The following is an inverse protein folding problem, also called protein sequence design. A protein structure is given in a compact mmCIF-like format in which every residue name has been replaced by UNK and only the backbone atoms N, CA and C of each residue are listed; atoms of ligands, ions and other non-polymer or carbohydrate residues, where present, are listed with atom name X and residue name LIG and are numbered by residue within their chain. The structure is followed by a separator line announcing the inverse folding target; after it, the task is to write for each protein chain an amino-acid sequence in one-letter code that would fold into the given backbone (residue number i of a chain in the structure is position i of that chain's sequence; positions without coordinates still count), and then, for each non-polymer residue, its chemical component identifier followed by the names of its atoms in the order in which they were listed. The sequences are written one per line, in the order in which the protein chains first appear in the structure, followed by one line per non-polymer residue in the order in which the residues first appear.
data_IF_408510343653
#
_entry.id   IF_408510343653
#
_cell.length_a   1.000
_cell.length_b   1.000
_cell.length_c   1.000
_cell.angle_alpha   90.00
_cell.angle_beta   90.00
_cell.angle_gamma   90.00
#
_symmetry.space_group_name_H-M   'P 1'
#
loop_
_entity.id
_entity.type
_entity.pdbx_description
1 polymer ?
#
# COMPACT_ATOMS: atom_id res chain seq x y z
N UNK A 1 6.79 12.36 -4.89
CA UNK A 1 7.08 11.88 -5.66
C UNK A 1 6.96 11.73 -7.02
N UNK A 2 7.90 11.10 -8.24
CA UNK A 2 7.55 11.40 -9.38
C UNK A 2 6.71 10.64 -9.89
N UNK A 3 6.21 10.36 -10.88
CA UNK A 3 5.33 9.45 -11.30
C UNK A 3 6.00 7.75 -11.72
N UNK A 4 7.18 7.42 -12.10
CA UNK A 4 7.92 6.53 -12.36
C UNK A 4 8.48 5.86 -11.18
N UNK A 5 8.51 6.75 -9.99
CA UNK A 5 8.79 5.86 -8.63
C UNK A 5 7.41 5.32 -8.30
N UNK A 6 6.55 5.95 -8.30
CA UNK A 6 5.21 5.18 -8.33
C UNK A 6 4.77 4.03 -9.02
N UNK A 7 5.01 4.08 -10.12
CA UNK A 7 5.00 2.63 -10.88
C UNK A 7 5.93 1.40 -10.30
N UNK A 8 7.55 1.66 -9.73
CA UNK A 8 8.46 1.36 -9.24
C UNK A 8 7.91 0.46 -7.59
N UNK A 9 7.12 1.25 -7.09
CA UNK A 9 6.67 0.34 -5.99
C UNK A 9 5.43 -0.31 -6.22
N UNK A 10 4.41 0.04 -7.89
CA UNK A 10 3.15 -0.75 -7.94
C UNK A 10 3.95 -2.31 -8.71
N UNK A 11 4.95 -2.23 -9.32
CA UNK A 11 5.25 -3.20 -10.01
C UNK A 11 5.45 -4.46 -9.36
N UNK A 12 6.02 -4.79 -8.52
CA UNK A 12 6.15 -5.81 -7.57
C UNK A 12 5.08 -6.81 -7.58
N UNK A 13 3.99 -5.60 -7.18
CA UNK A 13 2.25 -6.05 -6.37
C UNK A 13 1.87 -6.63 -8.02
N UNK A 14 1.65 -5.86 -8.76
CA UNK A 14 1.26 -5.96 -10.29
C UNK A 14 1.43 -7.41 -10.19
N UNK A 15 3.18 -7.85 -10.47
CA UNK A 15 3.72 -9.11 -11.18
C UNK A 15 3.42 -10.00 -9.98
N UNK A 16 3.40 -9.59 -8.70
CA UNK A 16 2.97 -10.97 -7.71
C UNK A 16 1.54 -11.55 -7.61
N UNK A 17 0.24 -10.83 -7.77
CA UNK A 17 -0.74 -11.21 -8.25
C UNK A 17 -1.31 -11.33 -9.63
N UNK A 18 -0.79 -10.82 -10.69
CA UNK A 18 -0.74 -11.29 -11.64
C UNK A 18 -0.47 -12.70 -11.73
N UNK A 19 0.85 -12.63 -11.09
CA UNK A 19 1.88 -14.25 -11.53
C UNK A 19 0.98 -15.47 -10.29
N UNK A 20 -0.03 -15.17 -9.33
CA UNK A 20 -0.76 -16.08 -8.59
C UNK A 20 -2.05 -15.92 -9.33
N UNK A 21 -2.52 -14.72 -10.41
CA UNK A 21 -3.79 -15.17 -11.61
C UNK A 21 -3.49 -16.12 -12.19
N UNK A 22 -2.55 -15.80 -13.18
CA UNK A 22 -2.46 -17.40 -14.38
C UNK A 22 -2.04 -18.62 -13.78
N UNK A 23 -1.32 -18.48 -12.49
CA UNK A 23 -0.93 -19.92 -11.75
C UNK A 23 -2.38 -20.56 -11.51
N UNK A 24 -3.31 -19.78 -11.02
CA UNK A 24 -4.70 -20.64 -10.30
C UNK A 24 -5.27 -20.82 -11.95
N UNK A 25 -5.18 -20.65 -13.29
CA UNK A 25 -5.88 -20.84 -14.02
C UNK A 25 -5.44 -22.37 -15.09
N UNK A 26 -4.48 -22.56 -14.43
CA UNK A 26 -4.24 -24.53 -14.01
C UNK A 26 -4.87 -25.03 -13.44
N UNK A 27 -5.68 -24.28 -12.19
CA UNK A 27 -6.83 -24.63 -11.69
C UNK A 27 -6.34 -23.84 -10.04
N UNK A 28 -7.28 -24.13 -9.06
CA UNK A 28 -6.84 -23.10 -7.39
C UNK A 28 -5.80 -24.19 -7.36
N UNK A 29 -4.90 -23.55 -6.93
CA UNK A 29 -3.75 -24.48 -6.16
C UNK A 29 -3.23 -25.86 -6.65
N UNK A 30 -3.26 -26.11 -8.36
CA UNK A 30 -2.87 -27.27 -9.74
C UNK A 30 -1.58 -26.36 -10.26
N UNK A 31 -1.44 -24.41 -10.02
CA UNK A 31 -0.77 -23.89 -11.05
C UNK A 31 0.74 -24.03 -10.33
N UNK A 32 2.02 -23.55 -10.93
CA UNK A 32 3.37 -23.71 -10.79
C UNK A 32 4.02 -22.79 -9.94
N UNK A 33 2.82 -22.21 -9.08
CA UNK A 33 3.64 -20.81 -7.84
C UNK A 33 2.66 -21.94 -6.87
N UNK A 34 1.90 -22.36 -6.94
CA UNK A 34 1.44 -23.33 -5.73
C UNK A 34 2.23 -23.90 -5.55
N UNK A 35 3.41 -25.14 -5.82
CA UNK A 35 4.55 -25.62 -5.53
C UNK A 35 5.99 -25.06 -5.67
N UNK A 36 5.82 -23.93 -5.99
CA UNK A 36 7.28 -23.35 -6.39
C UNK A 36 8.36 -24.32 -6.45
N UNK A 37 8.49 -25.72 -7.57
CA UNK A 37 9.42 -26.27 -7.88
C UNK A 37 10.68 -25.61 -8.49
N UNK A 38 10.48 -24.49 -9.14
CA UNK A 38 11.31 -23.84 -9.74
C UNK A 38 12.31 -23.18 -9.04
N UNK A 39 11.24 -22.44 -7.81
CA UNK A 39 12.36 -21.97 -6.80
C UNK A 39 13.07 -23.11 -5.57
N UNK A 40 12.24 -24.52 -5.31
CA UNK A 40 12.84 -25.15 -4.99
C UNK A 40 14.44 -26.12 -5.73
N UNK A 41 14.08 -25.73 -7.14
CA UNK A 41 15.47 -26.40 -7.95
C UNK A 41 16.30 -25.41 -7.49
N UNK A 42 15.96 -23.51 -7.66
CA UNK A 42 17.01 -23.00 -7.41
C UNK A 42 17.94 -23.33 -5.55
N UNK A 43 16.89 -23.30 -4.84
CA UNK A 43 17.75 -22.78 -3.50
C UNK A 43 18.54 -24.23 -2.79
N UNK A 44 18.46 -25.37 -4.31
CA UNK A 44 19.15 -26.63 -3.81
C UNK A 44 17.98 -27.34 -2.65
N UNK A 45 16.51 -26.91 -2.47
CA UNK A 45 16.27 -27.96 -1.48
C UNK A 45 16.25 -27.24 0.21
N UNK A 46 17.09 -25.84 0.74
CA UNK A 46 17.64 -25.72 1.81
C UNK A 46 16.37 -25.48 2.64
N UNK A 47 15.24 -24.79 2.11
CA UNK A 47 14.65 -24.81 2.79
C UNK A 47 13.17 -25.86 3.53
N UNK A 48 12.16 -25.61 4.16
CA UNK A 48 11.42 -27.07 4.60
C UNK A 48 10.54 -27.08 3.23
N UNK A 49 9.72 -28.39 3.16
CA UNK A 49 8.33 -28.07 2.23
C UNK A 49 7.50 -27.25 2.40
N UNK A 50 7.18 -26.76 3.20
CA UNK A 50 6.34 -25.56 3.77
C UNK A 50 6.34 -24.16 3.31
N UNK A 51 7.77 -24.10 2.87
CA UNK A 51 8.22 -22.65 2.53
C UNK A 51 7.99 -22.98 1.08
N UNK A 52 8.00 -24.07 0.42
CA UNK A 52 7.82 -23.79 -1.11
C UNK A 52 6.21 -24.11 -1.83
N UNK A 53 5.11 -24.94 -0.32
CA UNK A 53 4.29 -25.61 -0.77
C UNK A 53 2.88 -24.70 -0.49
N UNK A 54 2.88 -24.22 -1.09
CA UNK A 54 0.92 -23.45 -0.78
C UNK A 54 1.19 -22.10 -0.06
N UNK A 55 -0.08 -21.46 0.12
CA UNK A 55 0.04 -20.35 0.33
C UNK A 55 -0.42 -20.35 1.91
N UNK A 56 -0.19 -20.83 2.92
CA UNK A 56 0.09 -20.42 4.16
C UNK A 56 1.30 -19.09 4.98
N UNK A 57 0.86 -19.03 6.28
CA UNK A 57 1.67 -18.14 6.99
C UNK A 57 3.43 -18.88 6.70
N UNK A 58 4.41 -17.91 6.18
CA UNK A 58 5.53 -18.35 6.36
C UNK A 58 5.93 -18.80 5.06
N UNK A 59 4.80 -19.26 4.15
CA UNK A 59 5.46 -19.51 2.81
C UNK A 59 5.85 -18.60 1.73
N UNK A 60 6.91 -18.52 0.85
CA UNK A 60 7.12 -17.97 -0.40
C UNK A 60 6.13 -16.88 -0.58
N UNK A 61 4.79 -17.79 -1.22
CA UNK A 61 3.94 -17.25 -1.57
C UNK A 61 3.55 -15.59 -0.91
N UNK A 62 2.83 -16.28 0.68
CA UNK A 62 2.83 -15.23 1.13
C UNK A 62 3.61 -14.16 1.92
N UNK A 63 5.15 -14.72 2.20
CA UNK A 63 5.53 -13.65 2.08
C UNK A 63 5.87 -12.29 0.99
N UNK A 64 5.97 -13.31 -0.27
CA UNK A 64 6.03 -12.09 -1.55
C UNK A 64 4.62 -11.65 -1.37
N UNK A 65 3.52 -11.91 -0.92
CA UNK A 65 2.51 -11.04 -0.86
C UNK A 65 2.31 -10.09 0.16
N UNK A 66 2.49 -10.21 1.09
CA UNK A 66 3.60 -9.17 2.15
C UNK A 66 4.06 -8.13 2.02
N UNK A 67 5.10 -8.62 1.38
CA UNK A 67 6.25 -7.63 1.17
C UNK A 67 5.75 -6.23 0.06
N UNK A 68 5.54 -7.06 -1.06
CA UNK A 68 4.92 -6.78 -2.13
C UNK A 68 3.49 -5.94 -2.05
N UNK A 69 2.92 -6.34 -0.99
CA UNK A 69 1.99 -5.77 -0.48
C UNK A 69 2.24 -4.13 0.27
N UNK A 70 3.35 -4.63 1.00
CA UNK A 70 3.67 -3.23 1.58
C UNK A 70 4.13 -2.09 0.79
N UNK A 71 5.14 -2.81 -0.22
CA UNK A 71 5.86 -2.06 -0.94
C UNK A 71 4.19 -0.97 -1.92
N UNK A 72 3.27 -1.71 -2.20
CA UNK A 72 2.62 -1.14 -3.06
C UNK A 72 1.88 0.04 -2.40
N UNK A 73 1.33 -0.32 -1.06
CA UNK A 73 0.51 0.43 -0.05
C UNK A 73 1.32 2.11 0.49
N UNK A 74 3.10 1.80 0.51
CA UNK A 74 3.72 3.20 0.72
C UNK A 74 3.91 3.71 -0.59
N UNK A 75 4.10 2.86 -1.90
CA UNK A 75 3.73 3.88 -3.22
C UNK A 75 2.43 4.68 -3.39
N UNK A 76 1.16 3.43 -2.88
CA UNK A 76 -0.17 4.41 -2.96
C UNK A 76 0.04 6.04 -1.86
N UNK A 77 0.49 5.47 -1.04
CA UNK A 77 0.34 6.49 0.96
C UNK A 77 1.26 8.15 -0.56
N UNK A 78 2.67 7.60 -0.36
CA UNK A 78 3.81 8.54 -0.57
C UNK A 78 3.04 9.20 -2.08
N UNK A 79 2.73 8.69 -2.81
CA UNK A 79 2.41 9.21 -4.45
C UNK A 79 1.10 10.29 -3.88
N UNK A 80 -0.39 10.09 -3.46
CA UNK A 80 -1.77 10.15 -3.01
C UNK A 80 -1.42 11.77 -2.03
N UNK A 81 -0.93 11.30 -0.79
CA UNK A 81 -1.20 12.02 -0.09
C UNK A 81 -0.73 13.66 -0.63
N UNK A 82 0.09 13.91 -1.21
CA UNK A 82 0.85 15.57 -1.48
C UNK A 82 -0.77 15.60 -2.14
N UNK A 83 -1.74 14.89 -2.72
CA UNK A 83 -2.92 15.81 -3.51
C UNK A 83 -4.04 15.72 -2.49
N UNK A 84 -3.91 14.62 -1.38
CA UNK A 84 -5.01 14.63 -0.13
C UNK A 84 -5.13 15.81 0.87
N UNK A 85 -3.54 16.38 0.98
CA UNK A 85 -3.26 17.72 1.70
C UNK A 85 -3.72 18.76 0.79
N UNK A 86 -3.44 18.37 -0.13
CA UNK A 86 -3.85 19.96 -1.03
C UNK A 86 -5.80 20.60 -1.26
N UNK A 87 -6.22 18.63 -1.34
CA UNK A 87 -8.01 19.24 -1.04
C UNK A 87 -8.25 19.40 0.01
N UNK A 88 -7.38 18.85 1.16
CA UNK A 88 -7.72 18.94 2.48
C UNK A 88 -7.39 19.71 2.96
N UNK A 89 -6.70 21.38 2.86
CA UNK A 89 -5.41 22.34 3.43
C UNK A 89 -6.55 22.41 4.63
N UNK A 90 -4.83 22.27 5.58
CA UNK A 90 -5.40 22.10 7.32
C UNK A 90 -6.23 23.65 7.69
N UNK A 91 -7.57 23.57 7.72
CA UNK A 91 -8.46 24.76 8.46
C UNK A 91 -7.31 25.64 9.39
N UNK A 92 -6.50 26.97 8.73
CA UNK A 92 -5.66 27.70 9.55
C UNK A 92 -6.23 28.36 10.84
N UNK A 93 -6.21 27.66 11.84
CA UNK A 93 -7.19 28.29 13.14
C UNK A 93 -6.82 29.49 13.53
N UNK A 94 -5.85 30.34 12.70
CA UNK A 94 -5.46 31.78 12.89
C UNK A 94 -6.92 32.46 12.13
N UNK A 95 -7.65 31.79 11.06
CA UNK A 95 -8.78 32.51 10.40
C UNK A 95 -9.90 31.98 11.25
N UNK A 96 -10.46 31.36 12.19
CA UNK A 96 -11.25 31.51 13.51
C UNK A 96 -11.07 32.02 14.58
N UNK A 97 -9.57 31.81 14.79
CA UNK A 97 -9.73 33.14 15.78
C UNK A 97 -9.64 34.27 15.62
N UNK A 98 -9.48 34.49 14.57
CA UNK A 98 -9.81 36.41 13.72
C UNK A 98 -11.28 36.42 13.44
N UNK A 99 -11.92 35.53 13.31
CA UNK A 99 -13.36 36.07 12.81
C UNK A 99 -13.61 35.81 14.15
N UNK A 100 -14.16 35.23 15.16
CA UNK A 100 -14.51 34.96 16.51
C UNK A 100 -13.64 36.26 17.26
N UNK A 101 -12.30 36.84 17.26
CA UNK A 101 -12.14 38.03 17.77
C UNK A 101 -12.48 39.06 17.49
N UNK A 102 -12.62 39.68 16.27
CA UNK A 102 -13.67 40.33 15.38
C UNK A 102 -15.40 40.48 15.79
N UNK A 103 -15.88 39.39 15.84
CA UNK A 103 -17.17 38.94 15.97
C UNK A 103 -17.39 39.70 17.83
N UNK A 104 -16.31 39.62 18.50
CA UNK A 104 -16.55 40.07 20.16
C UNK A 104 -16.25 41.24 20.23
N UNK A 105 -15.37 42.38 19.14
CA UNK A 105 -15.07 43.76 19.14
C UNK A 105 -16.38 44.06 18.89
N UNK A 106 -17.16 43.56 17.70
CA UNK A 106 -18.23 44.16 17.33
C UNK A 106 -19.50 44.43 18.56
N UNK A 107 -19.22 43.70 18.79
CA UNK A 107 -20.29 43.20 20.09
C UNK A 107 -20.29 44.14 21.01
N UNK A 108 -19.33 44.12 21.74
CA UNK A 108 -18.43 44.95 22.58
C UNK A 108 -18.86 46.54 22.68
N UNK A 109 -19.07 46.87 20.86
CA UNK A 109 -19.04 48.55 20.45
C UNK A 109 -20.43 48.63 20.11
N UNK A 110 -21.00 47.72 20.49
CA UNK A 110 -22.69 48.02 20.18
C UNK A 110 -23.59 48.00 21.47
N UNK A 111 -23.02 47.83 22.47
CA UNK A 111 -23.73 47.72 23.84
C UNK A 111 -23.01 48.71 24.94
N UNK A 112 -21.99 49.52 24.15
CA UNK A 112 -21.66 50.92 24.59
C UNK A 112 -22.53 52.29 24.41
#
# INVERSE_FOLDING_TARGET
MPWWGFILFLLPMAVDGTSHFFSDLAGIGLGFRFTNDWLAVITGHIFPASFYFGDAWGSFNSLMRLLTGILFGLGIVWYTYPYVDKAFPQKDRSIDVKADSKATNIAEKTTA
#
